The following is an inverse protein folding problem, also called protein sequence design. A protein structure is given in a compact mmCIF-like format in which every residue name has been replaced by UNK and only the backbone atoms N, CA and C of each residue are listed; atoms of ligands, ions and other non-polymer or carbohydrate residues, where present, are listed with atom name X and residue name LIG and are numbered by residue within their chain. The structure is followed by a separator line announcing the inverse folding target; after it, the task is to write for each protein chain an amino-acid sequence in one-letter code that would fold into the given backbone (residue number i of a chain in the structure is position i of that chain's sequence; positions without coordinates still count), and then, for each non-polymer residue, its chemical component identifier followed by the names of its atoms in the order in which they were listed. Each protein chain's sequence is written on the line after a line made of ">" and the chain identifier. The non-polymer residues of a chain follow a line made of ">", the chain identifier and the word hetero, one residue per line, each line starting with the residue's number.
data_IF_282637628553
#
_entry.id   IF_282637628553
#
_cell.length_a   1.000
_cell.length_b   1.000
_cell.length_c   1.000
_cell.angle_alpha   90.00
_cell.angle_beta   90.00
_cell.angle_gamma   90.00
#
_symmetry.space_group_name_H-M   'P 1'
#
loop_
_entity.id
_entity.type
_entity.pdbx_description
1 polymer ?
#
# COMPACT_ATOMS: atom_id res chain seq x y z
N UNK A 1 23.84 0.72 -11.27
CA UNK A 1 24.33 2.05 -10.89
C UNK A 1 23.42 2.07 -12.44
N UNK A 2 22.20 3.34 -12.07
CA UNK A 2 21.66 4.05 -12.82
C UNK A 2 22.83 5.61 -13.18
N UNK A 3 23.24 5.56 -14.37
CA UNK A 3 23.84 6.48 -15.22
C UNK A 3 22.59 7.43 -15.65
N UNK A 4 22.80 8.94 -14.79
CA UNK A 4 22.14 9.67 -16.09
C UNK A 4 22.73 9.60 -17.35
N UNK A 5 21.86 9.51 -18.54
CA UNK A 5 21.93 9.52 -19.95
C UNK A 5 21.80 10.87 -20.61
N UNK A 6 23.37 11.75 -20.45
CA UNK A 6 24.03 12.74 -21.37
C UNK A 6 23.68 12.37 -22.25
N UNK A 7 22.63 13.72 -23.29
CA UNK A 7 22.19 13.97 -23.98
C UNK A 7 23.16 14.42 -25.83
N UNK A 8 24.66 13.99 -25.07
CA UNK A 8 25.52 14.91 -25.90
C UNK A 8 26.01 13.97 -27.54
N UNK A 9 25.12 12.69 -27.09
CA UNK A 9 25.81 11.58 -28.40
C UNK A 9 24.31 10.89 -28.45
N UNK A 10 23.85 11.11 -29.94
CA UNK A 10 22.84 10.49 -31.12
C UNK A 10 21.40 10.12 -30.43
N UNK A 11 21.13 10.01 -31.97
CA UNK A 11 19.08 10.96 -32.15
C UNK A 11 18.28 9.43 -32.14
N UNK A 12 18.43 8.80 -31.11
CA UNK A 12 17.51 7.19 -31.40
C UNK A 12 16.22 7.56 -30.42
N UNK A 13 15.38 7.05 -30.72
CA UNK A 13 14.05 7.20 -29.22
C UNK A 13 14.10 6.31 -28.57
N UNK A 14 14.91 6.84 -27.58
CA UNK A 14 14.67 6.45 -26.77
C UNK A 14 13.32 5.61 -26.27
N UNK A 15 13.03 4.23 -26.04
CA UNK A 15 11.61 3.76 -25.70
C UNK A 15 11.31 3.89 -23.84
N UNK A 16 10.60 4.18 -23.40
CA UNK A 16 10.13 4.27 -22.19
C UNK A 16 9.27 2.99 -21.45
N UNK A 17 9.84 2.09 -20.83
CA UNK A 17 8.95 1.05 -20.52
C UNK A 17 8.40 1.65 -18.99
N UNK A 18 7.40 1.89 -18.39
CA UNK A 18 6.58 2.39 -16.97
C UNK A 18 5.87 1.02 -16.77
N UNK A 19 6.64 0.58 -15.39
CA UNK A 19 6.08 -0.53 -14.43
C UNK A 19 5.24 0.33 -13.34
N UNK A 20 3.55 0.14 -13.23
CA UNK A 20 3.46 0.66 -12.19
C UNK A 20 3.81 -0.26 -10.73
N UNK A 21 4.05 1.00 -9.72
CA UNK A 21 4.26 0.56 -8.40
C UNK A 21 2.80 0.21 -7.38
N UNK A 22 1.80 0.89 -7.87
CA UNK A 22 0.67 1.22 -7.54
C UNK A 22 -0.32 0.43 -8.35
N UNK A 23 -1.06 -0.08 -6.99
CA UNK A 23 -2.01 -1.64 -7.40
C UNK A 23 -2.63 -1.22 -8.27
N UNK A 24 -2.67 -0.05 -8.97
CA UNK A 24 -3.45 0.18 -10.22
C UNK A 24 -2.84 0.03 -11.50
N UNK A 25 -2.72 -1.03 -12.30
CA UNK A 25 -2.67 -1.76 -13.51
C UNK A 25 -1.58 -1.95 -14.07
N UNK A 26 -1.45 -3.20 -13.80
CA UNK A 26 -1.30 -4.53 -14.32
C UNK A 26 -2.11 -5.15 -14.65
N UNK A 27 -3.08 -4.96 -15.15
CA UNK A 27 -4.51 -6.24 -15.37
C UNK A 27 -4.45 -6.99 -15.32
N UNK A 28 -4.05 -8.23 -14.37
CA UNK A 28 -3.93 -9.80 -14.69
C UNK A 28 -4.44 -10.48 -16.01
N UNK A 29 -3.52 -10.37 -16.80
CA UNK A 29 -3.77 -11.55 -17.20
C UNK A 29 -2.48 -12.19 -18.20
N UNK A 30 -1.80 -12.79 -17.54
CA UNK A 30 -0.52 -13.69 -17.76
C UNK A 30 0.97 -13.26 -17.19
N UNK A 31 0.54 -13.29 -15.63
CA UNK A 31 1.50 -13.82 -14.66
C UNK A 31 1.74 -15.02 -14.60
N UNK A 32 2.65 -15.48 -15.27
CA UNK A 32 2.85 -16.72 -14.97
C UNK A 32 3.67 -17.27 -13.61
N UNK A 33 3.93 -17.83 -12.22
CA UNK A 33 4.14 -18.90 -11.55
C UNK A 33 5.85 -18.99 -12.19
N UNK A 34 6.19 -19.10 -12.71
CA UNK A 34 7.57 -18.89 -13.89
C UNK A 34 8.63 -17.61 -13.25
N UNK A 35 7.63 -16.46 -12.98
CA UNK A 35 8.62 -15.46 -12.56
C UNK A 35 8.90 -15.20 -10.52
N UNK A 36 8.34 -15.93 -10.23
CA UNK A 36 8.35 -16.31 -9.20
C UNK A 36 9.22 -17.89 -8.60
N UNK A 37 9.05 -18.71 -9.44
CA UNK A 37 9.81 -19.53 -9.24
C UNK A 37 11.29 -19.48 -9.03
N UNK A 38 11.97 -18.93 -9.95
CA UNK A 38 13.70 -18.18 -10.38
C UNK A 38 13.92 -17.82 -9.21
N UNK A 39 13.37 -17.20 -7.91
CA UNK A 39 13.96 -16.50 -7.19
C UNK A 39 13.77 -17.09 -5.46
N UNK A 40 13.44 -18.58 -5.74
CA UNK A 40 13.32 -19.19 -4.34
C UNK A 40 14.72 -19.66 -4.03
N UNK A 41 15.49 -20.61 -4.97
CA UNK A 41 17.16 -20.47 -4.90
C UNK A 41 17.86 -19.43 -4.50
N UNK A 42 17.85 -18.34 -4.80
CA UNK A 42 18.16 -16.84 -4.07
C UNK A 42 17.83 -16.40 -3.06
N UNK A 43 16.93 -16.15 -2.93
CA UNK A 43 16.26 -16.20 -1.32
C UNK A 43 16.37 -17.23 -0.30
N UNK A 44 16.64 -18.11 -0.45
CA UNK A 44 16.88 -18.96 0.30
C UNK A 44 18.34 -19.14 0.54
N UNK A 45 19.31 -18.82 -0.27
CA UNK A 45 20.29 -18.17 -0.16
C UNK A 45 20.89 -17.22 0.93
N UNK A 46 19.96 -16.42 0.15
CA UNK A 46 19.77 -14.96 1.00
C UNK A 46 19.15 -14.93 2.67
N UNK A 47 18.24 -15.83 2.39
CA UNK A 47 17.97 -15.97 4.15
C UNK A 47 18.93 -17.11 4.81
N UNK A 48 19.47 -17.65 4.42
CA UNK A 48 20.23 -18.48 5.53
C UNK A 48 21.26 -17.69 5.47
N UNK A 49 21.89 -16.83 4.67
CA UNK A 49 23.46 -15.90 5.23
C UNK A 49 23.00 -14.75 6.00
N UNK A 50 21.55 -14.41 5.58
CA UNK A 50 21.13 -13.51 6.65
C UNK A 50 21.10 -13.85 8.14
N UNK A 51 20.38 -15.29 8.28
CA UNK A 51 20.27 -15.72 9.88
C UNK A 51 21.93 -15.91 10.27
N UNK A 52 22.54 -16.59 9.23
CA UNK A 52 24.16 -16.34 9.84
C UNK A 52 24.37 -15.25 10.27
N UNK A 53 24.42 -14.15 9.66
CA UNK A 53 25.19 -12.89 9.83
C UNK A 53 24.44 -12.39 11.26
N UNK A 54 23.03 -12.78 11.54
CA UNK A 54 22.22 -12.06 12.65
C UNK A 54 22.20 -13.01 13.59
N UNK A 55 23.42 -14.25 13.57
CA UNK A 55 23.21 -15.19 14.81
C UNK A 55 25.27 -14.55 14.91
N UNK A 56 26.28 -14.28 14.58
CA UNK A 56 27.09 -14.11 15.09
C UNK A 56 26.79 -12.17 14.78
N UNK A 57 26.57 -11.12 14.38
CA UNK A 57 26.19 -9.86 14.84
C UNK A 57 25.27 -9.52 15.83
N UNK A 58 24.37 -10.06 15.98
CA UNK A 58 22.90 -10.06 16.63
C UNK A 58 21.87 -8.87 15.92
N UNK A 59 22.49 -8.04 15.40
CA UNK A 59 21.61 -7.27 14.47
C UNK A 59 20.41 -7.52 13.93
N UNK A 60 19.69 -6.42 13.98
CA UNK A 60 17.86 -6.28 13.68
C UNK A 60 17.91 -6.58 12.28
N UNK A 61 18.73 -5.83 11.00
CA UNK A 61 18.16 -5.61 9.55
C UNK A 61 18.55 -7.14 9.10
N UNK A 62 19.72 -7.96 9.68
CA UNK A 62 19.82 -9.21 9.99
C UNK A 62 18.76 -10.21 10.00
N UNK A 63 18.06 -10.24 10.77
CA UNK A 63 16.97 -11.03 10.99
C UNK A 63 15.78 -10.62 10.56
N UNK A 64 15.51 -9.03 9.78
CA UNK A 64 14.95 -9.21 8.78
C UNK A 64 14.98 -9.69 7.62
N UNK A 65 16.60 -9.46 6.88
CA UNK A 65 16.93 -10.13 6.16
C UNK A 65 16.58 -11.53 5.73
N UNK A 66 16.74 -12.20 6.81
CA UNK A 66 16.58 -13.70 6.73
C UNK A 66 14.80 -14.38 6.61
N UNK A 67 13.91 -13.30 6.66
CA UNK A 67 12.81 -13.70 6.56
C UNK A 67 12.01 -12.69 5.26
N UNK A 68 12.84 -12.27 4.62
CA UNK A 68 12.33 -11.69 3.51
C UNK A 68 11.79 -12.82 2.58
N UNK A 69 10.46 -12.08 1.50
CA UNK A 69 9.68 -12.73 0.83
C UNK A 69 9.89 -11.57 -0.69
N UNK A 70 9.56 -12.42 -1.87
CA UNK A 70 9.73 -11.75 -2.92
C UNK A 70 8.14 -12.03 -3.19
N UNK A 71 7.49 -11.30 -3.86
CA UNK A 71 6.01 -11.32 -4.05
C UNK A 71 5.85 -10.63 -5.61
N UNK A 72 4.59 -10.65 -6.16
CA UNK A 72 4.52 -9.89 -7.69
C UNK A 72 3.94 -8.66 -7.14
N UNK A 73 4.11 -8.06 -5.97
CA UNK A 73 3.76 -6.99 -6.07
C UNK A 73 5.31 -6.22 -5.93
N UNK A 74 6.28 -6.47 -6.17
CA UNK A 74 7.81 -5.85 -6.13
C UNK A 74 7.93 -5.29 -7.55
N UNK A 75 8.17 -4.36 -8.26
CA UNK A 75 8.35 -3.98 -9.27
C UNK A 75 9.64 -4.54 -9.76
N UNK A 76 10.82 -4.77 -9.34
CA UNK A 76 11.80 -5.49 -9.51
C UNK A 76 11.48 -7.04 -10.33
N UNK A 77 10.69 -8.05 -9.36
CA UNK A 77 10.26 -8.89 -9.94
C UNK A 77 9.65 -8.99 -11.51
N UNK A 78 8.25 -7.65 -11.77
CA UNK A 78 8.10 -7.92 -12.37
C UNK A 78 9.06 -6.89 -13.76
N UNK A 79 9.99 -6.49 -13.61
CA UNK A 79 10.66 -6.01 -14.40
C UNK A 79 12.02 -7.26 -14.85
N UNK A 80 11.88 -8.41 -14.46
CA UNK A 80 13.01 -9.61 -14.31
C UNK A 80 12.12 -10.27 -15.38
N UNK A 81 11.12 -10.51 -14.65
CA UNK A 81 9.84 -11.13 -15.52
C UNK A 81 9.77 -10.63 -16.92
N UNK A 82 9.59 -9.53 -17.13
CA UNK A 82 9.35 -8.82 -18.26
C UNK A 82 10.51 -8.97 -19.50
N UNK A 83 12.01 -8.90 -18.65
CA UNK A 83 12.99 -8.98 -19.65
C UNK A 83 13.05 -10.15 -20.35
N UNK A 84 12.94 -11.29 -19.50
CA UNK A 84 13.12 -13.21 -19.46
C UNK A 84 12.08 -13.26 -20.66
N UNK A 85 10.77 -12.68 -20.55
CA UNK A 85 9.88 -12.90 -21.39
C UNK A 85 10.24 -12.68 -22.90
N UNK A 86 10.44 -11.61 -22.98
CA UNK A 86 10.85 -10.41 -23.82
C UNK A 86 12.14 -9.96 -24.17
N UNK A 87 13.12 -11.01 -24.23
CA UNK A 87 14.68 -10.85 -24.87
C UNK A 87 14.96 -9.79 -25.55
N UNK A 88 13.91 -8.79 -26.58
CA UNK A 88 14.12 -8.02 -27.05
C UNK A 88 14.29 -6.77 -26.84
N UNK A 89 14.02 -6.74 -25.84
CA UNK A 89 13.19 -5.72 -24.54
C UNK A 89 15.03 -5.66 -23.70
N UNK A 90 15.39 -6.57 -23.11
CA UNK A 90 16.55 -7.24 -22.55
C UNK A 90 17.83 -6.36 -23.27
N UNK A 91 17.93 -6.57 -24.34
CA UNK A 91 18.56 -5.98 -25.57
C UNK A 91 18.36 -4.95 -26.10
N UNK A 92 17.32 -4.19 -25.98
CA UNK A 92 17.45 -2.90 -26.04
C UNK A 92 17.46 -2.08 -25.21
N UNK A 93 17.69 -2.44 -23.47
CA UNK A 93 18.07 -1.88 -22.23
C UNK A 93 19.99 -1.90 -22.45
N UNK A 94 20.09 -2.86 -22.75
CA UNK A 94 21.72 -3.33 -22.65
C UNK A 94 22.43 -2.24 -23.69
N UNK A 95 21.82 -1.49 -24.56
CA UNK A 95 21.98 -0.67 -25.88
C UNK A 95 21.43 0.44 -25.40
N UNK A 96 20.87 0.85 -24.28
CA UNK A 96 20.94 2.09 -23.33
C UNK A 96 19.43 2.60 -24.48
N UNK A 97 18.93 2.17 -25.20
CA UNK A 97 17.69 2.33 -25.90
C UNK A 97 16.38 2.09 -25.14
N UNK A 98 16.45 1.72 -24.29
CA UNK A 98 15.23 1.42 -23.13
C UNK A 98 15.21 1.87 -21.15
N UNK A 99 14.41 2.72 -21.17
CA UNK A 99 14.30 3.50 -20.14
C UNK A 99 13.12 2.93 -19.06
N UNK A 100 13.52 2.04 -17.97
CA UNK A 100 13.02 1.94 -16.83
C UNK A 100 12.23 3.42 -15.70
N UNK A 101 10.99 3.12 -16.11
CA UNK A 101 10.65 4.05 -15.11
C UNK A 101 8.97 3.78 -13.84
N UNK A 102 8.44 4.64 -13.16
CA UNK A 102 7.14 4.48 -12.81
C UNK A 102 6.39 5.29 -12.72
N UNK A 103 5.43 5.03 -13.11
CA UNK A 103 4.16 6.32 -13.60
C UNK A 103 4.45 7.33 -13.76
N UNK A 104 5.18 8.16 -12.48
CA UNK A 104 5.83 9.28 -12.60
C UNK A 104 6.42 9.46 -12.98
N UNK A 105 7.35 8.83 -13.41
CA UNK A 105 8.54 8.89 -14.52
C UNK A 105 8.20 8.83 -15.67
N UNK A 106 7.58 8.02 -16.21
CA UNK A 106 6.63 8.23 -17.36
C UNK A 106 5.29 8.99 -17.70
N UNK A 107 5.21 9.82 -16.83
CA UNK A 107 4.80 10.92 -16.86
C UNK A 107 5.54 12.32 -17.03
N UNK A 108 6.21 12.17 -16.21
CA UNK A 108 7.45 13.31 -16.26
C UNK A 108 8.03 13.13 -18.17
N UNK A 109 8.62 11.93 -18.28
CA UNK A 109 9.03 11.69 -19.87
C UNK A 109 7.94 12.41 -20.96
N UNK A 110 6.76 12.30 -20.40
CA UNK A 110 5.70 12.99 -21.33
C UNK A 110 5.58 14.26 -21.08
N UNK A 111 5.69 14.74 -20.54
CA UNK A 111 5.39 16.27 -20.18
C UNK A 111 6.77 17.18 -20.49
N UNK A 112 7.90 16.52 -20.54
CA UNK A 112 8.99 17.20 -20.98
C UNK A 112 9.71 16.56 -22.43
N UNK A 113 8.75 16.14 -23.03
CA UNK A 113 8.55 15.61 -24.69
C UNK A 113 9.61 14.68 -24.67
N UNK A 114 10.10 13.87 -23.81
CA UNK A 114 11.64 13.17 -23.65
C UNK A 114 12.75 13.30 -23.31
N UNK A 115 12.80 14.85 -22.73
CA UNK A 115 13.88 15.65 -22.02
C UNK A 115 14.51 14.86 -21.02
N UNK A 116 13.31 14.84 -19.62
CA UNK A 116 14.38 14.41 -18.67
C UNK A 116 13.52 13.22 -18.41
N UNK A 117 13.73 12.15 -17.94
CA UNK A 117 13.47 10.93 -17.07
C UNK A 117 14.14 10.92 -15.66
N UNK A 118 13.26 10.95 -14.79
CA UNK A 118 13.27 10.82 -13.27
C UNK A 118 11.93 10.66 -12.29
N UNK A 119 12.38 10.30 -11.28
CA UNK A 119 11.24 9.70 -10.04
C UNK A 119 11.71 10.60 -8.76
N UNK A 120 10.80 10.42 -7.99
CA UNK A 120 11.23 10.85 -6.37
C UNK A 120 11.33 10.03 -5.66
N UNK A 121 12.12 10.05 -4.20
CA UNK A 121 12.77 8.99 -3.30
C UNK A 121 11.44 8.03 -2.80
N UNK A 122 10.40 8.32 -2.58
CA UNK A 122 9.32 7.92 -2.15
C UNK A 122 8.91 6.56 -3.66
N UNK A 123 8.45 7.14 -4.37
CA UNK A 123 8.56 6.28 -5.87
C UNK A 123 9.87 5.32 -6.40
N UNK A 124 10.97 6.16 -5.74
CA UNK A 124 11.95 5.54 -6.05
C UNK A 124 11.97 4.36 -4.74
N UNK A 125 11.83 4.76 -3.42
CA UNK A 125 11.75 3.59 -2.23
C UNK A 125 11.01 2.42 -2.77
N UNK A 126 10.67 2.35 -3.69
CA UNK A 126 9.75 1.26 -4.55
C UNK A 126 10.31 0.68 -5.67
N UNK A 127 11.07 1.29 -6.09
CA UNK A 127 11.95 0.70 -7.40
C UNK A 127 13.48 1.10 -7.62
N UNK A 128 14.33 2.45 -7.28
CA UNK A 128 15.53 2.66 -6.26
C UNK A 128 16.87 3.45 -6.77
N UNK A 129 16.07 5.14 -7.48
CA UNK A 129 16.92 5.80 -8.15
C UNK A 129 15.97 7.36 -8.04
N UNK A 130 16.64 8.77 -8.21
CA UNK A 130 15.47 10.03 -8.54
C UNK A 130 16.65 11.18 -8.43
N UNK A 131 15.43 12.24 -8.95
CA UNK A 131 15.44 14.04 -9.50
C UNK A 131 14.23 14.10 -9.16
N UNK A 132 14.65 15.40 -10.12
CA UNK A 132 13.08 16.49 -10.20
C UNK A 132 13.09 17.51 -11.62
N UNK A 133 11.89 18.01 -12.39
CA UNK A 133 12.09 18.63 -13.14
C UNK A 133 11.22 19.86 -14.09
N UNK A 134 11.38 20.05 -15.14
CA UNK A 134 10.16 21.45 -15.60
C UNK A 134 9.60 20.61 -16.95
N UNK A 135 8.34 21.11 -17.03
CA UNK A 135 7.58 20.42 -18.28
C UNK A 135 7.60 21.42 -19.43
N UNK A 136 7.42 20.33 -20.76
CA UNK A 136 8.08 21.37 -22.06
C UNK A 136 6.66 22.78 -22.45
N UNK A 137 6.84 23.79 -22.54
CA UNK A 137 6.36 24.72 -23.12
C UNK A 137 5.42 24.45 -24.03
N UNK A 138 5.46 23.29 -25.13
CA UNK A 138 4.57 23.19 -26.14
C UNK A 138 3.36 22.33 -25.33
N UNK A 139 3.70 21.74 -24.18
CA UNK A 139 2.39 21.11 -23.26
C UNK A 139 1.41 22.38 -22.85
N UNK A 140 1.96 23.04 -22.42
CA UNK A 140 0.62 24.11 -21.43
C UNK A 140 0.66 25.25 -22.16
N UNK A 141 1.50 25.49 -23.51
CA UNK A 141 1.84 27.46 -23.52
C UNK A 141 3.05 27.80 -22.94
N UNK A 142 3.26 27.21 -21.81
CA UNK A 142 4.45 28.09 -21.09
C UNK A 142 5.05 26.67 -19.90
N UNK A 143 6.39 26.66 -19.94
CA UNK A 143 7.26 25.89 -18.96
C UNK A 143 6.18 26.13 -17.75
N UNK A 144 5.69 24.89 -17.01
CA UNK A 144 5.28 24.54 -15.32
C UNK A 144 6.76 23.68 -14.77
N UNK A 145 7.09 24.26 -13.69
CA UNK A 145 7.69 23.77 -13.31
C UNK A 145 7.48 22.18 -12.26
N UNK A 146 7.64 21.03 -12.46
CA UNK A 146 7.07 20.16 -11.57
C UNK A 146 8.25 20.14 -10.10
N UNK A 147 7.32 20.61 -9.34
CA UNK A 147 8.00 20.80 -7.89
C UNK A 147 8.10 19.63 -6.60
N UNK A 148 7.12 18.85 -6.82
CA UNK A 148 6.73 17.37 -5.77
C UNK A 148 6.56 16.30 -6.42
N UNK A 149 7.15 15.34 -6.36
CA UNK A 149 6.96 14.20 -6.88
C UNK A 149 6.89 12.90 -5.88
N UNK A 150 5.48 12.57 -5.54
CA UNK A 150 5.64 11.34 -4.17
C UNK A 150 4.64 10.20 -4.82
N UNK A 151 4.77 9.19 -4.29
CA UNK A 151 3.99 7.86 -4.26
C UNK A 151 2.19 7.94 -3.48
N UNK A 152 1.56 7.71 -3.95
CA UNK A 152 -0.09 7.88 -3.42
C UNK A 152 -0.34 7.85 -2.03
N UNK A 153 0.09 6.46 -1.39
CA UNK A 153 0.50 6.18 0.14
C UNK A 153 0.84 7.41 0.64
N UNK A 154 2.42 7.42 0.65
CA UNK A 154 3.08 8.69 1.09
C UNK A 154 2.90 9.82 1.10
N UNK A 155 1.53 10.35 -0.15
CA UNK A 155 1.19 11.19 -0.55
C UNK A 155 0.35 11.60 0.54
N UNK A 156 -0.57 10.41 0.88
CA UNK A 156 -1.83 10.22 1.47
C UNK A 156 -1.34 10.70 3.10
N UNK A 157 -0.29 10.25 3.76
CA UNK A 157 0.10 9.89 4.96
C UNK A 157 0.71 11.96 5.33
N UNK A 158 1.35 12.51 3.92
CA UNK A 158 1.39 13.92 3.95
C UNK A 158 0.34 14.41 4.06
N UNK A 159 -0.57 14.61 2.89
CA UNK A 159 -1.82 14.95 3.39
C UNK A 159 -3.01 14.99 4.46
N UNK A 160 -2.87 13.74 5.08
CA UNK A 160 -3.10 13.71 6.37
C UNK A 160 -2.50 14.69 7.52
N UNK A 161 -1.23 15.12 7.46
CA UNK A 161 -0.51 16.03 8.13
C UNK A 161 0.28 14.90 9.42
N UNK A 162 0.73 13.72 8.70
CA UNK A 162 0.96 12.55 9.77
C UNK A 162 2.78 12.74 9.74
N UNK A 163 2.97 13.79 10.62
CA UNK A 163 4.75 14.33 10.24
C UNK A 163 5.26 14.10 11.00
N UNK A 164 4.58 13.61 12.37
CA UNK A 164 5.57 13.20 13.75
C UNK A 164 5.83 11.50 14.03
N UNK A 165 6.77 10.82 14.30
CA UNK A 165 6.74 9.75 14.53
C UNK A 165 5.75 8.98 15.25
N UNK A 166 5.14 8.11 15.33
CA UNK A 166 4.00 7.59 15.82
C UNK A 166 2.74 7.94 15.21
N UNK A 167 2.57 8.77 14.26
CA UNK A 167 1.37 9.37 13.31
C UNK A 167 1.22 7.94 12.73
N UNK A 168 -0.27 7.46 11.95
CA UNK A 168 -0.95 6.22 11.63
C UNK A 168 -1.53 6.73 10.48
N UNK A 169 -1.23 6.74 9.27
CA UNK A 169 -2.38 6.47 8.38
C UNK A 169 -3.04 5.47 7.97
N UNK A 170 -4.50 4.98 7.03
CA UNK A 170 -4.90 4.02 6.52
C UNK A 170 -5.37 4.10 5.50
N UNK A 171 -4.78 4.33 4.44
CA UNK A 171 -5.65 4.88 3.29
C UNK A 171 -6.02 2.97 2.75
N UNK A 172 -7.63 3.08 2.04
CA UNK A 172 -8.83 2.26 2.03
C UNK A 172 -8.97 2.28 0.91
N UNK A 173 -8.31 1.77 -0.10
CA UNK A 173 -8.86 1.91 -1.90
C UNK A 173 -8.78 0.32 -2.46
N UNK A 174 -8.52 0.18 -3.40
CA UNK A 174 -8.20 -0.92 -4.11
C UNK A 174 -7.86 -2.21 -3.03
N UNK A 175 -6.51 -1.63 -2.06
CA UNK A 175 -5.69 -2.73 -1.45
C UNK A 175 -6.35 -1.40 0.06
N UNK A 176 -5.57 -1.83 1.20
CA UNK A 176 -5.78 -1.16 2.24
C UNK A 176 -4.32 -0.95 3.32
N UNK A 177 -3.84 0.04 2.83
CA UNK A 177 -2.17 0.73 3.30
C UNK A 177 -2.36 1.26 4.71
N UNK A 178 -1.89 0.50 6.02
CA UNK A 178 -1.31 1.24 7.05
C UNK A 178 -0.22 1.88 6.89
N UNK A 179 0.25 2.92 6.93
CA UNK A 179 1.84 3.14 6.98
C UNK A 179 1.63 4.44 8.76
N UNK A 180 3.08 3.64 9.42
CA UNK A 180 3.43 4.52 10.42
C UNK A 180 4.57 5.28 9.85
N UNK A 181 4.56 6.48 10.55
CA UNK A 181 5.41 7.37 10.51
C UNK A 181 6.78 7.29 11.33
N UNK A 182 8.15 6.82 10.88
CA UNK A 182 9.43 6.19 11.80
C UNK A 182 10.07 7.17 12.35
N UNK A 183 9.39 8.28 12.06
CA UNK A 183 11.40 9.58 11.58
C UNK A 183 12.02 9.65 10.59
N UNK A 184 13.30 9.63 11.03
CA UNK A 184 14.67 9.45 10.32
C UNK A 184 15.12 8.13 10.47
N UNK A 185 14.70 7.14 10.80
CA UNK A 185 15.02 6.00 10.94
C UNK A 185 14.11 4.71 10.17
N UNK A 186 14.82 3.96 9.28
CA UNK A 186 13.81 3.24 8.77
C UNK A 186 13.65 1.92 9.85
N UNK A 187 12.63 1.53 10.14
CA UNK A 187 12.40 -0.09 10.52
C UNK A 187 12.22 -1.14 9.90
N UNK A 188 13.28 -2.41 10.53
CA UNK A 188 13.41 -3.21 9.28
C UNK A 188 12.53 -4.33 10.62
N UNK A 189 11.45 -5.20 9.92
CA UNK A 189 10.52 -5.86 10.32
C UNK A 189 10.86 -7.19 10.27
N UNK A 190 10.00 -8.38 10.90
CA UNK A 190 10.13 -9.59 10.51
C UNK A 190 8.96 -10.47 9.72
N UNK A 191 7.72 -9.46 10.66
CA UNK A 191 6.21 -9.68 9.75
C UNK A 191 5.75 -9.38 8.81
N UNK A 192 6.77 -8.60 8.17
CA UNK A 192 6.53 -8.41 6.83
C UNK A 192 5.81 -6.84 6.26
N UNK A 193 6.15 -5.88 7.47
CA UNK A 193 6.14 -4.56 7.52
C UNK A 193 6.84 -3.95 6.12
N UNK A 194 6.77 -3.10 5.42
CA UNK A 194 8.36 -2.13 4.41
C UNK A 194 8.56 -1.44 5.00
N UNK A 195 9.80 -1.22 5.04
CA UNK A 195 9.93 0.02 5.36
C UNK A 195 10.72 0.58 3.76
N UNK A 196 9.59 2.08 3.89
CA UNK A 196 9.54 2.71 3.19
C UNK A 196 10.12 4.25 3.38
N UNK A 197 10.56 4.83 2.04
CA UNK A 197 10.80 6.12 2.49
C UNK A 197 9.44 7.13 1.90
N UNK A 198 9.07 7.97 3.34
CA UNK A 198 8.03 8.58 3.44
C UNK A 198 7.83 9.52 2.41
N UNK A 199 9.42 10.84 2.94
CA UNK A 199 9.53 11.70 2.39
C UNK A 199 10.89 12.26 1.87
N UNK A 200 11.45 13.46 1.23
CA UNK A 200 12.81 13.84 1.46
C UNK A 200 12.24 15.56 1.08
N UNK A 201 12.81 16.14 2.20
CA UNK A 201 12.10 17.47 1.71
C UNK A 201 13.56 18.22 2.67
N UNK A 202 14.69 18.87 1.69
CA UNK A 202 15.65 19.41 1.85
C UNK A 202 16.76 18.22 2.65
N UNK A 203 17.20 18.72 3.64
CA UNK A 203 17.83 17.81 4.34
C UNK A 203 17.52 16.94 5.31
N UNK A 204 15.76 16.94 5.71
CA UNK A 204 14.94 16.12 6.22
C UNK A 204 14.91 14.75 5.55
N UNK A 205 14.71 13.71 5.99
CA UNK A 205 14.42 12.14 5.42
C UNK A 205 13.44 11.69 6.49
N UNK A 206 12.42 11.58 6.02
CA UNK A 206 11.28 10.36 7.15
C UNK A 206 10.97 9.27 5.95
N UNK A 207 11.07 8.29 7.46
CA UNK A 207 10.47 7.42 6.82
C UNK A 207 9.36 6.40 7.08
N UNK A 208 8.37 5.41 6.71
CA UNK A 208 7.93 5.08 7.01
C UNK A 208 7.63 3.06 7.07
N UNK A 209 6.98 2.89 8.27
CA UNK A 209 6.42 1.69 8.04
C UNK A 209 4.83 1.25 7.37
N UNK A 210 5.05 0.37 6.39
CA UNK A 210 4.28 0.42 5.53
C UNK A 210 3.52 -1.38 5.76
N UNK A 211 2.17 -1.65 6.27
CA UNK A 211 1.60 -3.09 6.25
C UNK A 211 0.32 -3.36 4.60
N UNK A 212 0.46 -4.16 3.96
CA UNK A 212 0.18 -3.89 2.85
C UNK A 212 -1.17 -5.16 3.27
N UNK A 213 -2.79 -5.03 3.45
CA UNK A 213 -4.21 -5.81 3.02
C UNK A 213 -4.41 -5.54 1.36
N UNK A 214 -3.70 -6.26 0.57
CA UNK A 214 -4.61 -6.56 -0.92
C UNK A 214 -5.68 -6.54 -0.47
N UNK A 215 -6.51 -6.40 -1.12
CA UNK A 215 -7.83 -7.01 -1.61
C UNK A 215 -9.14 -6.51 -0.97
N UNK A 216 -9.19 -4.90 -0.05
CA UNK A 216 -10.20 -4.42 0.41
C UNK A 216 -11.30 -4.14 -0.45
N UNK A 217 -10.68 -3.09 -1.56
CA UNK A 217 -11.84 -2.76 -2.27
C UNK A 217 -11.74 -3.55 -3.28
N UNK A 218 -11.17 -4.58 -3.90
CA UNK A 218 -11.51 -5.80 -4.54
C UNK A 218 -12.29 -6.54 -4.29
N UNK A 219 -13.00 -6.99 -2.65
CA UNK A 219 -13.93 -7.32 -2.13
C UNK A 219 -15.44 -6.94 -2.21
N UNK A 220 -15.06 -5.76 -1.80
CA UNK A 220 -16.41 -4.64 -2.55
C UNK A 220 -16.70 -5.21 -4.07
N UNK A 221 -15.64 -4.57 -4.72
CA UNK A 221 -16.13 -4.93 -6.53
C UNK A 221 -16.62 -6.27 -6.47
N UNK A 222 -16.07 -7.24 -6.34
CA UNK A 222 -16.33 -8.46 -6.13
C UNK A 222 -18.06 -8.76 -5.82
N UNK A 223 -18.30 -8.37 -4.42
CA UNK A 223 -19.29 -7.86 -3.89
C UNK A 223 -20.78 -7.15 -4.52
N UNK A 224 -20.17 -6.29 -5.11
CA UNK A 224 -21.07 -6.01 -6.41
C UNK A 224 -21.52 -6.93 -7.40
N UNK A 225 -20.02 -6.93 -8.19
CA UNK A 225 -20.58 -8.03 -9.41
C UNK A 225 -21.04 -9.46 -9.11
N UNK A 226 -21.24 -9.91 -7.66
CA UNK A 226 -21.91 -10.99 -7.20
C UNK A 226 -23.57 -10.67 -6.59
N UNK A 227 -23.78 -9.49 -7.10
CA UNK A 227 -25.54 -8.54 -6.87
C UNK A 227 -25.79 -8.84 -4.85
N UNK A 228 -24.54 -8.28 -4.18
CA UNK A 228 -24.84 -8.21 -3.15
C UNK A 228 -25.28 -7.44 -2.44
N UNK A 229 -25.03 -6.22 -3.60
CA UNK A 229 -25.40 -4.85 -2.91
C UNK A 229 -25.34 -3.66 -4.83
N UNK A 230 -26.00 -2.82 -4.57
CA UNK A 230 -26.29 -1.84 -5.75
C UNK A 230 -25.53 -0.57 -5.96
N UNK A 231 -25.34 -0.01 -4.62
CA UNK A 231 -24.88 0.96 -4.28
C UNK A 231 -24.13 1.19 -2.85
N UNK A 232 -22.51 1.61 -2.86
CA UNK A 232 -22.15 1.13 -1.63
C UNK A 232 -22.29 2.27 -0.29
N UNK A 233 -22.89 2.87 -0.94
CA UNK A 233 -23.81 4.19 0.48
C UNK A 233 -24.17 3.17 1.67
N UNK A 234 -25.24 2.05 0.58
CA UNK A 234 -26.08 1.57 1.70
C UNK A 234 -25.37 -0.14 2.75
N UNK A 235 -24.42 -0.36 2.25
CA UNK A 235 -23.59 -0.95 2.54
C UNK A 235 -23.57 -1.27 4.45
N UNK A 236 -23.33 0.10 4.75
CA UNK A 236 -23.15 0.48 6.11
C UNK A 236 -24.41 -0.27 6.55
N UNK A 237 -25.86 0.47 6.16
CA UNK A 237 -27.23 0.32 6.51
C UNK A 237 -27.34 -0.97 6.74
N UNK A 238 -26.93 -1.89 5.66
CA UNK A 238 -27.09 -3.48 5.62
C UNK A 238 -26.25 -4.13 6.26
N UNK A 239 -25.14 -3.47 6.80
CA UNK A 239 -24.15 -4.14 7.86
C UNK A 239 -24.98 -4.26 9.63
N UNK A 240 -25.70 -2.94 9.65
CA UNK A 240 -26.61 -2.61 10.30
C UNK A 240 -28.04 -2.96 10.59
N UNK A 241 -28.55 -3.80 9.67
CA UNK A 241 -29.64 -4.42 9.18
C UNK A 241 -30.07 -5.65 9.96
N UNK A 242 -28.66 -6.24 10.36
CA UNK A 242 -28.75 -7.81 11.15
C UNK A 242 -27.74 -7.24 12.63
N UNK A 243 -28.12 -8.55 13.18
CA UNK A 243 -27.21 -7.92 14.42
C UNK A 243 -25.76 -8.64 14.20
N UNK A 244 -25.34 -9.78 13.54
CA UNK A 244 -24.40 -10.33 14.09
C UNK A 244 -23.90 -10.99 12.23
N UNK A 245 -22.33 -11.53 11.44
CA UNK A 245 -22.79 -12.02 10.33
C UNK A 245 -23.09 -13.29 10.43
N UNK A 246 -23.87 -13.76 11.50
CA UNK A 246 -24.43 -15.42 11.42
C UNK A 246 -23.56 -16.22 11.72
N UNK A 247 -22.18 -16.02 11.92
CA UNK A 247 -21.41 -16.83 12.32
C UNK A 247 -20.44 -17.24 10.77
N UNK A 248 -21.19 -16.51 9.31
CA UNK A 248 -20.03 -16.02 8.28
C UNK A 248 -18.86 -15.46 8.21
N UNK A 249 -17.50 -15.71 7.84
CA UNK A 249 -16.64 -15.31 7.80
C UNK A 249 -16.44 -15.26 6.59
N UNK A 250 -15.64 -14.06 6.10
CA UNK A 250 -15.09 -13.38 4.44
C UNK A 250 -13.22 -13.56 4.92
N UNK A 251 -13.53 -14.07 3.72
CA UNK A 251 -11.49 -13.66 4.23
C UNK A 251 -11.33 -13.40 2.74
N UNK A 252 -10.52 -11.92 2.18
CA UNK A 252 -10.41 -11.50 0.85
C UNK A 252 -9.05 -11.52 0.44
N UNK A 253 -8.60 -12.49 0.24
CA UNK A 253 -7.65 -13.45 -0.64
C UNK A 253 -7.60 -13.62 -2.05
N UNK A 254 -8.05 -12.95 -2.25
CA UNK A 254 -8.00 -12.79 -4.23
C UNK A 254 -6.74 -12.31 -4.47
N UNK A 255 -5.44 -12.03 -3.76
CA UNK A 255 -4.72 -11.74 -4.66
C UNK A 255 -3.47 -12.50 -3.11
N UNK A 256 -3.73 -13.54 -3.01
CA UNK A 256 -3.09 -13.85 -1.48
C UNK A 256 -3.53 -13.22 -0.23
N UNK A 257 -2.70 -13.52 0.72
CA UNK A 257 -2.66 -12.94 1.96
C UNK A 257 -1.27 -12.41 2.39
N UNK A 258 -1.33 -10.84 2.21
CA UNK A 258 0.22 -10.45 2.99
C UNK A 258 0.33 -10.80 4.44
N UNK A 259 1.14 -9.12 4.61
CA UNK A 259 1.36 -9.13 5.88
C UNK A 259 0.14 -9.50 6.92
N UNK A 260 0.28 -10.02 8.18
CA UNK A 260 1.84 -10.99 8.11
C UNK A 260 1.88 -12.37 8.12
N UNK A 261 0.80 -12.57 7.12
CA UNK A 261 0.51 -14.30 7.32
C UNK A 261 1.55 -14.23 5.62
N UNK A 262 1.89 -13.68 4.71
CA UNK A 262 2.82 -13.45 3.55
C UNK A 262 2.78 -14.63 2.74
N UNK A 263 1.36 -15.11 2.87
CA UNK A 263 0.81 -16.40 2.08
C UNK A 263 0.36 -16.15 0.39
N UNK A 264 1.02 -16.12 -0.73
CA UNK A 264 0.53 -16.04 -1.97
C UNK A 264 -0.48 -16.94 -2.35
N UNK A 265 -0.62 -18.43 -1.84
CA UNK A 265 -1.34 -19.45 -2.44
C UNK A 265 -2.85 -19.85 -1.13
N UNK A 266 -3.09 -18.51 -0.19
CA UNK A 266 -4.14 -18.21 -0.03
C UNK A 266 -5.36 -18.12 -0.65
N UNK A 267 -6.30 -18.73 -0.88
CA UNK A 267 -7.78 -17.94 -1.30
C UNK A 267 -8.98 -17.47 -1.02
N UNK A 268 -9.39 -16.77 -1.86
CA UNK A 268 -10.84 -15.85 -1.12
C UNK A 268 -11.87 -17.37 -0.79
N UNK A 269 -12.28 -16.96 0.56
CA UNK A 269 -12.83 -17.63 1.35
C UNK A 269 -14.57 -17.40 1.31
N UNK A 270 -15.26 -18.48 1.20
CA UNK A 270 -16.50 -17.36 2.08
C UNK A 270 -16.89 -18.40 3.09
N UNK A 271 -16.85 -19.08 4.79
CA UNK A 271 -17.03 -19.99 5.60
C UNK A 271 -18.20 -19.81 6.36
N UNK A 272 -18.70 -20.57 7.04
CA UNK A 272 -20.22 -20.70 7.94
C UNK A 272 -21.02 -20.31 7.50
N UNK A 273 -21.56 -20.33 6.13
CA UNK A 273 -23.01 -20.08 5.58
C UNK A 273 -23.85 -21.17 5.95
N UNK A 274 -24.77 -20.46 6.67
CA UNK A 274 -26.29 -21.71 7.41
C UNK A 274 -27.23 -21.29 5.60
N UNK A 275 -28.40 -22.59 5.97
CA UNK A 275 -29.66 -22.13 5.68
C UNK A 275 -30.43 -20.96 6.21
N UNK A 276 -30.28 -20.28 6.95
CA UNK A 276 -30.89 -18.81 7.52
C UNK A 276 -29.90 -18.04 7.38
N UNK A 277 -28.86 -17.95 6.07
CA UNK A 277 -27.93 -16.95 5.69
C UNK A 277 -28.35 -16.32 5.08
N UNK A 278 -28.29 -15.02 4.63
CA UNK A 278 -29.20 -13.80 3.73
C UNK A 278 -28.12 -12.77 3.25
N UNK A 279 -28.28 -12.11 1.92
CA UNK A 279 -27.45 -10.90 1.51
C UNK A 279 -26.92 -9.92 2.73
N UNK A 280 -27.39 -9.62 3.95
CA UNK A 280 -27.00 -8.50 4.72
C UNK A 280 -26.23 -9.39 5.50
N UNK A 281 -26.48 -10.80 5.95
CA UNK A 281 -25.42 -11.47 6.40
C UNK A 281 -23.96 -11.38 5.78
N UNK A 282 -24.05 -11.56 4.47
CA UNK A 282 -22.87 -11.84 3.63
C UNK A 282 -21.86 -10.68 3.47
N UNK A 283 -23.15 -9.66 3.30
CA UNK A 283 -22.51 -8.29 3.44
C UNK A 283 -21.93 -7.92 4.30
N UNK A 284 -22.04 -8.08 5.50
CA UNK A 284 -21.96 -7.85 6.78
C UNK A 284 -20.72 -8.06 7.03
N UNK A 285 -20.35 -10.08 7.03
CA UNK A 285 -19.00 -10.33 6.96
C UNK A 285 -17.72 -9.79 6.34
N UNK A 286 -18.26 -9.43 4.67
CA UNK A 286 -17.48 -8.70 4.10
C UNK A 286 -16.73 -7.74 4.60
N UNK A 287 -17.98 -6.54 5.48
CA UNK A 287 -17.24 -5.37 6.01
C UNK A 287 -16.56 -5.64 6.74
N UNK A 288 -17.33 -6.89 8.44
CA UNK A 288 -16.30 -7.18 9.31
C UNK A 288 -14.58 -7.49 9.10
N UNK A 289 -14.83 -8.24 8.03
CA UNK A 289 -13.29 -8.83 7.44
C UNK A 289 -12.60 -8.00 6.98
N UNK A 290 -12.73 -6.43 6.52
CA UNK A 290 -12.29 -5.65 5.82
C UNK A 290 -11.40 -4.89 7.40
N UNK A 291 -12.29 -4.69 8.68
CA UNK A 291 -12.08 -4.20 9.50
C UNK A 291 -10.96 -5.13 10.27
N UNK A 292 -11.13 -6.43 10.25
CA UNK A 292 -10.54 -7.16 10.77
C UNK A 292 -9.03 -7.54 10.31
N UNK A 293 -9.12 -7.51 9.21
CA UNK A 293 -7.61 -7.31 8.15
C UNK A 293 -6.65 -6.11 8.51
N UNK A 294 -7.52 -4.76 9.30
CA UNK A 294 -6.82 -3.82 9.38
C UNK A 294 -6.55 -3.75 11.27
N UNK A 295 -7.07 -4.27 11.77
CA UNK A 295 -7.09 -5.00 13.03
C UNK A 295 -5.81 -5.43 13.20
N UNK A 296 -5.47 -6.46 12.39
CA UNK A 296 -4.38 -7.56 12.17
C UNK A 296 -3.37 -6.97 11.99
N UNK A 297 -3.14 -5.82 11.07
CA UNK A 297 -2.02 -5.43 11.02
C UNK A 297 -1.88 -4.03 11.75
N UNK A 298 -2.50 -3.61 12.12
CA UNK A 298 -2.69 -2.67 13.35
C UNK A 298 -1.51 -3.15 14.51
N UNK A 299 -2.11 -4.28 14.92
CA UNK A 299 -1.58 -5.47 15.75
C UNK A 299 -0.12 -5.51 15.61
N UNK A 300 0.01 -6.02 14.17
CA UNK A 300 1.41 -5.53 13.72
C UNK A 300 2.23 -4.99 13.67
N UNK A 301 1.95 -3.71 13.05
CA UNK A 301 2.50 -2.27 13.48
C UNK A 301 2.86 -2.04 14.75
N UNK A 302 2.20 -2.52 15.91
CA UNK A 302 2.21 -2.17 17.74
C UNK A 302 2.97 -3.05 18.16
N UNK A 303 3.31 -4.12 17.37
CA UNK A 303 4.25 -5.54 18.42
C UNK A 303 5.58 -5.19 17.85
N UNK A 304 5.93 -4.76 16.06
CA UNK A 304 6.91 -4.44 15.82
C UNK A 304 7.85 -3.49 15.97
N UNK A 305 7.02 -2.37 15.83
CA UNK A 305 7.34 -1.07 16.15
C UNK A 305 8.44 -0.68 17.15
N UNK A 306 7.14 -1.56 18.32
CA UNK A 306 6.92 -0.45 19.79
C UNK A 306 7.06 0.86 19.76
N UNK A 307 6.77 1.66 18.55
CA UNK A 307 6.33 3.19 18.69
C UNK A 307 5.20 3.51 19.13
N UNK A 308 4.88 4.60 20.18
CA UNK A 308 4.35 5.10 21.20
C UNK A 308 3.04 5.56 20.11
N UNK A 309 1.96 5.19 19.50
CA UNK A 309 0.87 5.84 18.80
C UNK A 309 0.68 6.66 19.53
N UNK A 310 0.58 8.20 18.00
CA UNK A 310 -0.48 9.10 18.55
C UNK A 310 -2.12 8.66 18.54
N UNK A 311 -3.02 9.73 19.27
CA UNK A 311 -4.43 9.39 19.96
C UNK A 311 -5.03 9.08 18.59
N UNK A 312 -5.11 9.40 17.76
CA UNK A 312 -5.69 8.97 16.50
C UNK A 312 -5.01 7.93 15.14
N UNK A 313 -5.59 7.01 14.74
CA UNK A 313 -5.22 6.78 13.44
C UNK A 313 -6.04 7.48 12.47
N UNK A 314 -5.28 7.98 11.44
CA UNK A 314 -6.38 8.60 9.86
C UNK A 314 -6.80 7.89 8.90
N UNK A 315 -7.60 7.98 8.76
CA UNK A 315 -8.15 7.16 7.65
C UNK A 315 -8.68 8.01 6.22
N UNK A 316 -8.34 7.12 4.93
CA UNK A 316 -8.68 7.54 3.86
C UNK A 316 -9.07 6.74 3.13
N UNK A 317 -9.85 7.34 1.78
CA UNK A 317 -10.18 6.31 0.44
C UNK A 317 -11.45 5.77 0.67
N UNK A 318 -12.01 5.10 -0.83
CA UNK A 318 -13.58 4.99 -0.88
C UNK A 318 -14.07 4.03 0.67
N UNK A 319 -13.64 3.24 0.95
CA UNK A 319 -14.25 2.60 2.23
C UNK A 319 -14.15 3.38 3.31
N UNK A 320 -13.33 4.04 3.35
CA UNK A 320 -13.50 5.01 4.63
C UNK A 320 -14.54 5.91 5.26
N UNK A 321 -15.48 5.83 3.87
CA UNK A 321 -16.88 6.72 3.81
C UNK A 321 -17.97 5.35 5.12
N UNK A 322 -17.46 4.01 5.03
CA UNK A 322 -18.61 3.16 5.49
C UNK A 322 -18.32 3.14 7.17
N UNK A 323 -19.05 4.03 7.59
CA UNK A 323 -19.16 4.28 9.14
C UNK A 323 -18.92 2.82 10.10
N UNK A 324 -19.37 1.77 9.42
CA UNK A 324 -19.41 0.26 10.34
C UNK A 324 -18.54 0.18 10.11
N UNK A 325 -17.42 0.00 9.07
CA UNK A 325 -16.01 -0.37 9.18
C UNK A 325 -15.65 0.29 10.30
N UNK A 326 -15.61 1.99 10.20
CA UNK A 326 -15.02 2.58 11.35
C UNK A 326 -14.98 2.87 12.35
N UNK A 327 -16.09 2.09 12.82
CA UNK A 327 -16.67 2.13 14.21
C UNK A 327 -15.86 0.70 14.60
N UNK A 328 -16.07 -0.79 13.92
CA UNK A 328 -15.57 -1.65 14.20
C UNK A 328 -13.88 -1.70 14.34
N UNK A 329 -13.35 -0.95 13.36
CA UNK A 329 -11.61 -0.79 13.37
C UNK A 329 -11.59 0.40 14.92
N UNK A 330 -11.98 0.91 15.15
CA UNK A 330 -12.37 2.18 16.14
C UNK A 330 -12.27 1.48 17.37
N UNK A 331 -13.35 0.11 17.65
CA UNK A 331 -13.54 -0.09 18.80
C UNK A 331 -12.54 -1.36 19.00
N UNK A 332 -12.26 -2.21 18.17
CA UNK A 332 -11.78 -3.48 18.37
C UNK A 332 -10.12 -2.68 18.30
N UNK A 333 -9.34 -2.03 18.24
CA UNK A 333 -8.04 -1.49 18.14
C UNK A 333 -8.03 -0.62 19.17
N UNK A 334 -8.53 -0.27 19.98
CA UNK A 334 -8.79 1.03 20.98
C UNK A 334 -8.37 2.38 20.79
N UNK A 335 -8.26 2.54 18.98
CA UNK A 335 -8.25 4.04 19.06
C UNK A 335 -9.51 4.72 18.30
N UNK A 336 -8.96 6.41 18.32
CA UNK A 336 -9.92 7.18 17.56
C UNK A 336 -9.31 6.59 16.26
N UNK A 337 -10.58 6.79 15.21
CA UNK A 337 -10.64 6.71 14.32
C UNK A 337 -10.99 8.04 13.38
N UNK A 338 -10.06 8.62 12.82
CA UNK A 338 -9.86 10.36 12.44
C UNK A 338 -10.62 9.58 10.75
N UNK A 339 -11.65 10.63 10.57
CA UNK A 339 -11.50 10.31 9.02
C UNK A 339 -12.09 11.85 9.04
N UNK A 340 -11.47 12.39 7.37
CA UNK A 340 -11.00 13.73 7.18
C UNK A 340 -12.44 14.24 6.35
N UNK A 341 -12.71 15.72 6.12
CA UNK A 341 -13.59 15.89 5.14
C UNK A 341 -13.22 15.63 3.68
N UNK A 342 -12.39 15.62 2.94
CA UNK A 342 -12.11 14.98 1.91
C UNK A 342 -11.29 13.65 1.84
N UNK A 343 -11.85 13.19 1.14
CA UNK A 343 -11.32 11.56 1.13
C UNK A 343 -10.32 11.27 0.46
N UNK A 344 -9.78 11.94 -0.60
CA UNK A 344 -8.51 11.80 -1.56
C UNK A 344 -7.51 12.92 -0.72
N UNK A 345 -6.58 12.22 -0.21
CA UNK A 345 -5.49 12.80 0.66
C UNK A 345 -3.95 12.91 0.22
N UNK A 346 -3.77 11.35 -0.82
CA UNK A 346 -3.19 11.61 -1.93
C UNK A 346 -2.94 12.35 -2.86
N UNK A 347 -3.90 12.92 -3.34
CA UNK A 347 -3.60 14.41 -4.22
C UNK A 347 -3.75 15.59 -3.27
N UNK A 348 -4.39 15.50 -2.46
CA UNK A 348 -4.16 17.04 -1.16
C UNK A 348 -2.57 16.71 -0.74
N UNK A 349 -1.72 15.29 -0.11
CA UNK A 349 -0.62 15.46 0.30
C UNK A 349 0.13 16.19 -1.33
N UNK A 350 -0.01 15.76 -2.20
CA UNK A 350 1.15 16.53 -3.19
C UNK A 350 1.12 17.49 -3.64
N UNK A 351 -0.32 18.61 -3.28
CA UNK A 351 -0.76 19.99 -3.78
C UNK A 351 0.41 20.42 -2.12
N UNK A 352 0.00 19.79 -1.24
CA UNK A 352 0.79 20.36 -0.21
C UNK A 352 2.09 20.11 -0.02
N UNK A 353 3.22 19.11 -0.59
CA UNK A 353 4.11 19.11 -0.92
C UNK A 353 5.19 19.97 -1.83
N UNK A 354 4.22 20.54 -3.26
CA UNK A 354 4.15 20.96 -4.48
C UNK A 354 4.36 22.93 -3.62
N UNK A 355 2.96 23.62 -3.24
CA UNK A 355 2.63 24.51 -2.38
C UNK A 355 3.42 24.69 -1.56
N UNK A 356 4.10 23.80 -0.75
CA UNK A 356 5.56 24.16 0.28
C UNK A 356 6.87 24.61 -0.49
N UNK A 357 7.08 24.20 -1.32
CA UNK A 357 8.30 24.12 -2.49
C UNK A 357 7.92 25.32 -3.39
N UNK A 358 6.44 25.89 -3.66
CA UNK A 358 6.25 27.07 -4.37
C UNK A 358 5.75 28.37 -3.30
N UNK A 359 6.04 27.68 -1.74
CA UNK A 359 6.43 29.05 -0.86
C UNK A 359 4.60 29.52 -1.25
N UNK A 360 3.54 28.47 -1.08
CA UNK A 360 2.44 28.75 -1.36
C UNK A 360 2.00 28.36 0.26
N UNK A 361 2.45 27.48 1.14
CA UNK A 361 2.42 27.20 2.41
C UNK A 361 3.93 27.71 2.99
N UNK A 362 3.74 28.07 3.94
CA UNK A 362 5.30 28.54 4.60
C UNK A 362 5.92 27.05 6.05
N UNK A 363 4.50 26.39 6.33
CA UNK A 363 4.43 25.39 7.46
C UNK A 363 3.92 24.21 7.66
N UNK A 364 4.70 23.17 7.83
CA UNK A 364 3.73 21.70 7.97
C UNK A 364 2.61 22.27 9.42
N UNK A 365 2.41 23.00 10.11
CA UNK A 365 1.24 23.78 10.92
C UNK A 365 0.39 24.40 10.14
N UNK A 366 0.91 25.09 9.20
CA UNK A 366 -0.14 25.91 8.32
C UNK A 366 -0.99 24.62 7.45
N UNK A 367 -0.23 23.47 7.70
CA UNK A 367 -1.24 22.42 6.74
C UNK A 367 -1.64 21.44 7.57
N UNK A 368 -1.47 21.44 8.83
CA UNK A 368 -2.64 21.20 10.34
C UNK A 368 -3.66 21.87 10.37
N UNK A 369 -3.35 23.25 10.14
CA UNK A 369 -4.71 24.08 10.68
C UNK A 369 -5.49 24.24 9.85
N UNK A 370 -5.34 23.94 7.97
CA UNK A 370 -5.96 23.30 7.04
C UNK A 370 -6.82 22.11 6.99
N UNK A 371 -6.29 20.99 7.31
CA UNK A 371 -6.62 19.69 7.45
C UNK A 371 -8.08 19.58 8.12
N UNK A 372 -9.33 19.09 8.32
CA UNK A 372 -10.15 19.38 8.78
C UNK A 372 -10.30 17.67 9.12
N UNK A 373 -10.75 17.53 10.28
CA UNK A 373 -12.04 16.09 10.32
C UNK A 373 -13.76 16.56 10.18
N UNK A 374 -13.93 15.18 9.63
CA UNK A 374 -15.52 15.05 9.64
C UNK A 374 -16.29 14.33 10.39
N UNK A 375 -15.67 13.27 11.01
CA UNK A 375 -15.98 12.38 12.40
C UNK A 375 -14.75 11.79 12.92
N UNK A 376 -15.17 11.80 14.19
CA UNK A 376 -14.39 11.02 15.17
C UNK A 376 -15.25 10.00 15.65
N UNK A 377 -14.44 8.70 15.23
CA UNK A 377 -15.03 7.30 15.88
C UNK A 377 -14.35 6.87 16.99
N UNK A 378 -15.02 6.80 17.98
CA UNK A 378 -14.26 6.87 19.20
C UNK A 378 -14.95 5.33 20.00
N UNK A 379 -13.67 4.91 20.53
CA UNK A 379 -13.25 2.99 20.82
C UNK A 379 -14.95 3.07 21.87
N UNK A 380 -15.53 1.96 20.87
CA UNK A 380 -16.48 1.21 22.10
C UNK A 380 -16.11 -0.32 22.82
N UNK A 381 -16.28 -0.50 24.11
CA UNK A 381 -15.52 -1.30 24.82
C UNK A 381 -17.01 -2.54 24.70
N UNK A 382 -17.88 -1.79 24.45
CA UNK A 382 -19.35 -3.17 24.29
C UNK A 382 -19.73 -3.77 22.81
N UNK A 383 -18.73 -3.06 22.17
CA UNK A 383 -18.16 -3.48 20.48
C UNK A 383 -17.45 -4.17 20.84
N UNK A 384 -15.95 -4.31 21.25
CA UNK A 384 -14.92 -4.53 21.33
C UNK A 384 -15.15 -5.98 21.65
N UNK A 385 -15.47 -5.92 22.81
CA UNK A 385 -15.85 -7.49 23.79
C UNK A 385 -16.95 -8.48 22.80
N UNK A 386 -17.99 -7.81 22.38
CA UNK A 386 -18.89 -8.93 21.06
C UNK A 386 -17.96 -8.94 20.75
N UNK A 387 -17.21 -8.36 19.65
CA UNK A 387 -16.31 -9.19 18.49
C UNK A 387 -15.24 -9.49 18.76
N UNK A 388 -14.67 -9.28 20.13
CA UNK A 388 -13.18 -10.38 20.08
C UNK A 388 -12.83 -11.31 19.60
N UNK A 389 -14.38 -12.29 19.66
CA UNK A 389 -14.61 -13.16 19.25
C UNK A 389 -14.70 -14.03 18.25
N UNK A 390 -15.37 -13.20 17.80
CA UNK A 390 -15.52 -12.93 16.24
C UNK A 390 -13.89 -12.72 15.21
N UNK A 391 -13.24 -11.72 16.12
CA UNK A 391 -11.84 -11.40 15.75
C UNK A 391 -10.97 -12.91 15.85
N UNK A 392 -11.37 -13.77 16.19
CA UNK A 392 -10.80 -15.07 16.66
C UNK A 392 -10.66 -16.10 15.89
N UNK A 393 -11.80 -16.35 15.33
CA UNK A 393 -12.98 -17.03 14.99
C UNK A 393 -12.86 -16.81 13.46
N UNK A 394 -12.02 -15.42 13.04
CA UNK A 394 -11.93 -15.04 11.42
C UNK A 394 -10.47 -15.34 11.06
N UNK A 395 -9.43 -14.99 12.32
CA UNK A 395 -8.61 -15.60 12.40
C UNK A 395 -8.46 -17.01 11.68
N UNK A 396 -9.16 -17.73 12.72
CA UNK A 396 -9.15 -19.34 12.20
C UNK A 396 -9.54 -19.42 10.88
N UNK A 397 -10.92 -18.67 10.11
CA UNK A 397 -11.32 -18.40 8.60
C UNK A 397 -10.04 -18.68 7.91
N UNK A 398 -9.23 -17.86 8.37
CA UNK A 398 -8.26 -17.00 7.42
C UNK A 398 -6.83 -17.81 7.23
N UNK A 399 -6.38 -18.72 8.57
CA UNK A 399 -5.77 -19.76 8.52
C UNK A 399 -6.60 -20.96 7.53
N UNK A 400 -7.08 -21.39 7.62
CA UNK A 400 -8.13 -22.63 6.55
C UNK A 400 -7.99 -21.70 4.99
N UNK A 401 -7.72 -20.89 5.15
CA UNK A 401 -7.96 -20.44 3.56
C UNK A 401 -6.15 -20.24 3.12
N UNK A 402 -5.55 -20.55 3.95
CA UNK A 402 -4.04 -20.77 3.41
C UNK A 402 -3.49 -21.84 2.91
N UNK A 403 -2.27 -21.84 2.05
CA UNK A 403 -2.22 -23.01 1.22
C UNK A 403 -3.17 -23.84 0.15
N UNK A 404 -3.34 -22.96 0.08
CA UNK A 404 -4.89 -23.60 -0.90
C UNK A 404 -4.47 -23.70 -2.60
N UNK A 405 -4.00 -23.19 -3.40
CA UNK A 405 -3.03 -23.20 -4.54
C UNK A 405 -2.06 -23.54 -4.49
N UNK A 406 -1.66 -24.98 -5.36
CA UNK A 406 -0.36 -25.36 -5.41
C UNK A 406 -0.20 -25.11 -6.36
N UNK A 407 1.06 -24.16 -6.51
CA UNK A 407 2.42 -23.75 -7.69
C UNK A 407 2.72 -24.99 -8.10
N UNK A 408 2.73 -25.52 -9.29
CA UNK A 408 3.68 -26.43 -10.25
C UNK A 408 5.45 -25.76 -10.52
#
# INVERSE_FOLDING_TARGET
>A
MARAVDRSRSHSPVNIISIDIGTTTIVGHHFDSSGISLYHTSRKSLNVGSKFLHMISRQKKYLAGSVISFSTQHTSIRLHWLFKTHPDLAKKADLGNLAFGTIDSWLIWKLTKGQLHVTDYSNASGTGIGLICESHKAIFGAPIPVRALVADQQAAVFGQCCFDAGDVNCTMGTGSFIDINTGPYPHASVAGLYPIVGWKIGGETVYLAEGNAAGCGTAMEWAHNMGFYDDVSQTSDMAFSVETSGGVYFVPAFNGLQAPINDNKACVSLMGIKSTTNKAHIMRAILESIAFRFTQLYETVVEETHIPLMSSVKVDGGISNNDFVLELMSSLTCQTIDRPSQTDMSTLGAAFLAGLSAGVWKSRDELKAIRCSQALFQPKASIRDKFLKNFDEWKEALHRSTNWYKWE
#
